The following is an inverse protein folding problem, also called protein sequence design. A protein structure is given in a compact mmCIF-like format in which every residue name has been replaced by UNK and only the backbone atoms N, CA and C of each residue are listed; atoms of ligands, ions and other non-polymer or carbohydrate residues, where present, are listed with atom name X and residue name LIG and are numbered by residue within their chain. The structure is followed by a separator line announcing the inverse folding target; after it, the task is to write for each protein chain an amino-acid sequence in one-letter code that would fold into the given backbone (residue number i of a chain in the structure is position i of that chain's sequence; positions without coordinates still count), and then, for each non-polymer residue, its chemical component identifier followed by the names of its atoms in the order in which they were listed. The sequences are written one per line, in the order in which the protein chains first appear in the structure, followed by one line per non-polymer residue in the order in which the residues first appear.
data_IF_027592762875
#
_entry.id   IF_027592762875
#
_cell.length_a   1.000
_cell.length_b   1.000
_cell.length_c   1.000
_cell.angle_alpha   90.00
_cell.angle_beta   90.00
_cell.angle_gamma   90.00
#
_symmetry.space_group_name_H-M   'P 1'
#
loop_
_entity.id
_entity.type
_entity.pdbx_description
1 polymer ?
#
# COMPACT_ATOMS: atom_id res chain seq x y z
N UNK A 1 17.56 -17.31 8.25
CA UNK A 1 16.34 -17.67 7.26
C UNK A 1 15.15 -16.59 6.76
N UNK A 2 14.16 -17.38 7.47
CA UNK A 2 12.85 -17.49 8.24
C UNK A 2 12.76 -15.64 8.19
N UNK A 3 13.43 -15.46 8.94
CA UNK A 3 12.59 -13.92 9.05
C UNK A 3 13.17 -12.63 8.02
N UNK A 4 14.44 -13.27 7.09
CA UNK A 4 14.27 -12.31 6.04
C UNK A 4 13.71 -12.61 5.19
N UNK A 5 13.29 -13.54 4.64
CA UNK A 5 11.81 -14.30 4.08
C UNK A 5 10.49 -12.83 4.58
N UNK A 6 10.20 -12.95 5.75
CA UNK A 6 9.41 -12.57 6.20
C UNK A 6 9.22 -10.64 6.15
N UNK A 7 10.59 -10.56 6.73
CA UNK A 7 10.50 -8.98 5.85
C UNK A 7 10.53 -8.71 4.59
N UNK A 8 11.30 -9.73 3.72
CA UNK A 8 10.86 -9.58 1.98
C UNK A 8 9.28 -9.45 1.69
N UNK A 9 8.69 -10.64 2.34
CA UNK A 9 7.23 -10.32 2.14
C UNK A 9 6.26 -9.37 2.78
N UNK A 10 6.57 -9.12 3.51
CA UNK A 10 5.91 -7.88 4.45
C UNK A 10 6.21 -6.18 3.42
N UNK A 11 7.54 -6.53 2.65
CA UNK A 11 7.95 -5.15 2.32
C UNK A 11 7.53 -5.32 1.12
N UNK A 12 7.24 -6.51 0.41
CA UNK A 12 6.63 -6.06 -1.31
C UNK A 12 5.21 -6.52 -1.13
N UNK A 13 4.45 -6.63 0.05
CA UNK A 13 3.19 -6.46 0.33
C UNK A 13 2.99 -4.66 0.62
N UNK A 14 3.69 -4.30 1.29
CA UNK A 14 3.20 -2.90 1.88
C UNK A 14 3.96 -1.71 0.40
N UNK A 15 4.70 -2.79 -0.51
CA UNK A 15 5.00 -1.81 -2.08
C UNK A 15 3.57 -2.11 -2.69
N UNK A 16 3.22 -3.14 -2.64
CA UNK A 16 2.12 -3.56 -3.94
C UNK A 16 0.77 -2.69 -3.39
N UNK A 17 0.56 -2.60 -2.38
CA UNK A 17 -0.45 -1.82 -1.76
C UNK A 17 -0.21 -0.36 -2.21
N UNK A 18 0.69 0.07 -1.59
CA UNK A 18 1.28 1.74 -2.06
C UNK A 18 0.95 1.98 -3.46
N UNK A 19 2.25 1.19 -4.33
CA UNK A 19 1.75 1.12 -5.43
C UNK A 19 0.65 1.33 -6.14
N UNK A 20 -0.58 -0.01 -5.74
CA UNK A 20 -1.74 0.46 -6.03
C UNK A 20 -2.57 1.21 -5.51
N UNK A 21 -2.37 1.81 -4.65
CA UNK A 21 -3.28 3.15 -4.13
C UNK A 21 -2.92 4.91 -4.97
N UNK A 22 -1.29 4.25 -4.81
CA UNK A 22 -1.58 5.59 -6.13
C UNK A 22 -1.50 5.33 -7.63
N UNK A 23 -2.20 4.38 -7.81
CA UNK A 23 -2.59 4.34 -9.40
C UNK A 23 -3.19 5.18 -9.73
N UNK A 24 -3.43 5.58 -10.90
CA UNK A 24 -4.22 7.03 -11.37
C UNK A 24 -5.57 6.44 -12.06
N UNK A 25 -6.52 6.34 -12.06
CA UNK A 25 -7.55 5.75 -12.42
C UNK A 25 -7.88 6.56 -13.74
N UNK A 26 -7.99 5.50 -14.94
CA UNK A 26 -7.53 6.07 -16.42
C UNK A 26 -9.17 6.85 -16.60
N UNK A 27 -9.22 7.88 -17.76
CA UNK A 27 -10.16 8.63 -18.14
C UNK A 27 -10.86 8.22 -18.41
N UNK A 28 -11.13 6.85 -19.05
CA UNK A 28 -12.21 6.04 -19.87
C UNK A 28 -13.01 5.60 -18.40
N UNK A 29 -12.42 4.81 -17.49
CA UNK A 29 -13.11 4.66 -16.51
C UNK A 29 -13.77 5.45 -15.65
N UNK A 30 -13.33 7.09 -15.65
CA UNK A 30 -13.78 7.71 -15.36
C UNK A 30 -15.48 8.78 -16.03
N UNK A 31 -15.33 8.17 -17.29
CA UNK A 31 -16.65 8.75 -17.87
C UNK A 31 -17.60 7.80 -18.08
N UNK A 32 -17.10 6.39 -17.76
CA UNK A 32 -17.91 5.29 -17.98
C UNK A 32 -19.10 5.07 -16.46
N UNK A 33 -17.72 5.68 -15.17
CA UNK A 33 -18.48 5.39 -13.97
C UNK A 33 -19.13 7.32 -13.43
N UNK A 34 -20.34 6.34 -12.57
CA UNK A 34 -21.10 7.74 -11.70
C UNK A 34 -19.90 8.30 -10.89
N UNK A 35 -20.71 9.58 -10.55
CA UNK A 35 -19.71 10.16 -8.89
C UNK A 35 -19.73 9.35 -8.07
N UNK A 36 -20.54 8.77 -7.28
CA UNK A 36 -20.32 7.99 -6.43
C UNK A 36 -19.75 6.75 -6.79
N UNK A 37 -19.42 6.20 -7.47
CA UNK A 37 -18.83 4.77 -8.10
C UNK A 37 -17.24 5.41 -7.57
N UNK A 38 -17.00 6.68 -8.13
CA UNK A 38 -16.01 7.13 -8.81
C UNK A 38 -14.53 7.71 -6.94
N UNK A 39 -15.77 8.17 -6.16
CA UNK A 39 -15.25 8.87 -4.76
C UNK A 39 -15.61 7.20 -4.07
N UNK A 40 -16.08 5.78 -4.20
CA UNK A 40 -15.70 4.70 -3.22
C UNK A 40 -14.40 4.34 -3.77
N UNK A 41 -14.20 4.05 -4.96
CA UNK A 41 -12.59 3.87 -5.80
C UNK A 41 -12.13 4.46 -5.43
N UNK A 42 -11.97 5.92 -5.56
CA UNK A 42 -10.78 6.58 -4.54
C UNK A 42 -10.15 6.66 -3.05
N UNK A 43 -11.48 6.24 -2.57
CA UNK A 43 -11.27 6.00 -1.43
C UNK A 43 -10.81 4.31 -0.54
N UNK A 44 -11.14 3.49 -1.39
CA UNK A 44 -10.17 2.14 -1.62
C UNK A 44 -8.96 2.36 -1.97
N UNK A 45 -8.76 3.33 -3.19
CA UNK A 45 -7.38 3.85 -3.42
C UNK A 45 -6.58 4.45 -2.51
N UNK A 46 -7.22 5.48 -1.69
CA UNK A 46 -6.46 5.74 -0.68
C UNK A 46 -6.43 4.98 0.61
N UNK A 47 -6.74 4.36 0.99
CA UNK A 47 -7.07 3.40 2.34
C UNK A 47 -5.68 2.15 1.57
N UNK A 48 -5.99 1.92 0.54
CA UNK A 48 -4.66 0.85 0.42
C UNK A 48 -3.15 1.82 0.06
N UNK A 49 -3.20 2.98 -0.18
CA UNK A 49 -2.17 3.75 -0.39
C UNK A 49 -1.76 3.60 1.46
N UNK A 50 -2.38 4.20 1.95
CA UNK A 50 -2.21 4.60 3.33
C UNK A 50 -1.64 3.46 4.47
N UNK A 51 -2.31 2.35 4.25
CA UNK A 51 -2.52 0.66 4.78
C UNK A 51 -0.89 0.34 4.53
N UNK A 52 -0.19 0.80 2.86
CA UNK A 52 0.57 -0.01 2.24
C UNK A 52 2.09 1.18 3.09
N UNK A 53 1.57 2.52 3.39
CA UNK A 53 2.78 3.25 3.85
C UNK A 53 2.80 2.72 5.58
N UNK A 54 1.81 2.87 6.32
CA UNK A 54 1.89 1.83 7.53
C UNK A 54 2.51 0.83 7.75
N UNK A 55 2.86 -0.39 6.73
CA UNK A 55 3.40 -1.40 6.69
C UNK A 55 4.66 -1.28 6.73
N UNK A 56 4.95 -0.51 5.63
CA UNK A 56 6.47 -0.11 5.46
C UNK A 56 7.35 0.79 6.62
N UNK A 57 6.61 1.77 7.13
CA UNK A 57 7.31 2.47 8.20
C UNK A 57 6.77 1.58 9.53
N UNK A 58 6.56 0.41 9.95
CA UNK A 58 6.02 -0.55 10.95
C UNK A 58 7.72 -1.68 10.51
N UNK A 59 7.58 -1.98 9.61
CA UNK A 59 8.76 -2.61 9.02
C UNK A 59 9.94 -2.44 9.11
N UNK A 60 10.16 -0.60 8.70
CA UNK A 60 11.34 0.21 9.01
C UNK A 60 11.68 -0.06 10.44
N UNK A 61 10.81 0.28 11.47
CA UNK A 61 11.05 0.51 12.93
C UNK A 61 11.18 -1.06 13.60
N UNK A 62 10.51 -2.13 13.13
CA UNK A 62 11.61 -3.48 13.11
C UNK A 62 12.72 -3.61 13.27
N UNK A 63 12.81 -3.48 12.05
CA UNK A 63 14.06 -3.66 12.02
C UNK A 63 15.24 -2.84 12.78
N UNK A 64 14.94 -1.26 12.82
CA UNK A 64 15.98 -0.23 13.19
C UNK A 64 15.84 -1.32 15.02
N UNK A 65 14.79 -1.61 15.17
CA UNK A 65 15.30 -1.80 17.12
C UNK A 65 15.49 -3.53 16.97
N UNK A 66 15.59 -4.69 15.63
CA UNK A 66 16.17 -5.18 15.20
C UNK A 66 17.86 -5.11 15.63
N UNK A 67 18.03 -4.27 14.54
CA UNK A 67 19.64 -3.79 14.53
C UNK A 67 20.39 -3.09 15.63
N UNK A 68 19.58 -3.09 16.60
CA UNK A 68 20.22 -2.20 18.59
C UNK A 68 19.87 -2.80 19.07
N UNK A 69 19.42 -4.23 18.90
CA UNK A 69 19.29 -5.16 20.24
C UNK A 69 20.60 -6.25 20.13
#
# INVERSE_FOLDING_TARGET
MMIVIGILLTLSLGLALWASGNARIPGELKNSLGSDQLEVIREDLAFRKHLGQLLIILLCGFVTVWMLS
#
